data_IF_347567075692
#
_entry.id   IF_347567075692
#
_cell.length_a   1.000
_cell.length_b   1.000
_cell.length_c   1.000
_cell.angle_alpha   90.00
_cell.angle_beta   90.00
_cell.angle_gamma   90.00
#
_symmetry.space_group_name_H-M   'P 1'
#
loop_
_entity.id
_entity.type
_entity.pdbx_description
1 polymer ?
#
# COMPACT_ATOMS: atom_id res chain seq x y z
N UNK A 1 -11.00 11.72 -9.53
CA UNK A 1 -10.13 12.89 -9.37
C UNK A 1 -8.97 13.24 -8.27
N UNK A 2 -10.22 14.33 -7.18
CA UNK A 2 -9.79 14.74 -6.23
C UNK A 2 -8.81 13.32 -5.22
N UNK A 3 -10.04 12.31 -5.00
CA UNK A 3 -10.14 11.09 -4.08
C UNK A 3 -9.22 10.10 -4.67
N UNK A 4 -8.85 10.03 -5.98
CA UNK A 4 -7.38 9.18 -6.26
C UNK A 4 -6.43 10.28 -6.36
N UNK A 5 -6.06 11.37 -6.28
CA UNK A 5 -5.16 12.01 -5.44
C UNK A 5 -4.18 11.95 -3.91
N UNK A 6 -5.88 12.36 -3.28
CA UNK A 6 -5.64 11.73 -2.23
C UNK A 6 -5.13 10.03 -1.74
N UNK A 7 -5.33 9.44 -2.17
CA UNK A 7 -4.81 8.03 -2.57
C UNK A 7 -3.57 7.82 -2.54
N UNK A 8 -3.09 8.53 -4.03
CA UNK A 8 -1.89 8.53 -4.31
C UNK A 8 -1.13 8.89 -2.99
N UNK A 9 -1.02 10.18 -2.83
CA UNK A 9 -0.29 11.11 -1.77
C UNK A 9 -0.15 9.95 -0.65
N UNK A 10 -1.48 9.47 0.09
CA UNK A 10 -1.29 8.67 1.12
C UNK A 10 -0.15 7.58 0.88
N UNK A 11 -0.54 6.83 -0.16
CA UNK A 11 0.19 5.73 -0.49
C UNK A 11 2.14 6.05 -0.79
N UNK A 12 2.42 7.19 -0.97
CA UNK A 12 3.67 7.69 -1.24
C UNK A 12 4.19 8.00 0.07
N UNK A 13 3.14 8.84 1.05
CA UNK A 13 3.23 8.92 2.61
C UNK A 13 3.80 7.49 3.36
N UNK A 14 2.92 6.31 3.12
CA UNK A 14 3.18 5.35 3.71
C UNK A 14 4.40 4.64 3.33
N UNK A 15 4.56 4.40 1.96
CA UNK A 15 5.93 3.79 1.22
C UNK A 15 6.87 4.61 2.04
N UNK A 16 7.10 5.74 1.91
CA UNK A 16 7.79 6.27 2.36
C UNK A 16 8.46 6.17 3.77
N UNK A 17 7.64 6.31 4.85
CA UNK A 17 7.97 5.79 6.18
C UNK A 17 8.27 4.09 6.47
N UNK A 18 7.70 3.26 5.13
CA UNK A 18 8.55 2.01 5.25
C UNK A 18 9.45 2.13 4.85
N UNK A 19 10.18 2.76 3.61
CA UNK A 19 11.67 3.04 3.38
C UNK A 19 12.47 3.67 4.48
N UNK A 20 11.86 4.53 5.59
CA UNK A 20 12.68 4.64 6.47
C UNK A 20 13.48 3.23 7.51
N UNK A 21 12.76 2.17 7.94
CA UNK A 21 12.88 1.64 8.19
C UNK A 21 13.58 -0.01 7.84
N UNK A 22 13.12 -0.40 6.89
CA UNK A 22 14.19 -0.98 5.41
C UNK A 22 15.07 -1.18 5.49
N UNK A 23 16.19 0.15 5.46
CA UNK A 23 17.06 0.75 5.06
C UNK A 23 17.99 1.10 6.36
N UNK A 24 17.59 0.37 7.27
CA UNK A 24 18.43 0.22 8.82
C UNK A 24 19.09 -1.41 8.84
N UNK A 25 20.31 -1.36 8.50
CA UNK A 25 21.48 -2.30 8.72
C UNK A 25 21.25 -2.82 10.56
N UNK A 26 21.26 -4.48 10.79
CA UNK A 26 20.99 -4.87 11.85
C UNK A 26 19.76 -4.34 12.35
N UNK A 27 19.04 -4.64 12.13
CA UNK A 27 17.38 -3.97 13.20
C UNK A 27 16.92 -4.59 14.33
N UNK A 28 16.80 -4.28 15.48
CA UNK A 28 16.20 -4.65 16.59
C UNK A 28 15.06 -5.33 16.40
N UNK A 29 14.45 -5.97 17.32
CA UNK A 29 13.56 -6.72 17.03
C UNK A 29 12.43 -5.94 17.41
N UNK A 30 11.99 -4.67 17.57
CA UNK A 30 11.25 -3.78 17.48
C UNK A 30 11.23 -3.09 16.35
N UNK A 31 12.27 -2.32 16.03
CA UNK A 31 12.37 -2.13 14.13
C UNK A 31 12.00 -3.04 13.66
N UNK A 32 12.63 -4.48 13.62
CA UNK A 32 11.82 -5.35 12.32
C UNK A 32 10.25 -5.53 12.40
N UNK A 33 9.70 -5.48 13.87
CA UNK A 33 7.87 -5.96 13.81
C UNK A 33 7.50 -4.15 13.46
N UNK A 34 8.45 -3.02 13.53
CA UNK A 34 7.56 -2.05 13.07
C UNK A 34 7.43 -1.92 11.71
N UNK A 35 8.64 -2.36 10.89
CA UNK A 35 8.86 -2.76 9.59
C UNK A 35 8.23 -3.29 8.52
N UNK A 36 7.54 -4.48 9.37
CA UNK A 36 6.07 -5.45 9.23
C UNK A 36 5.13 -4.85 9.43
N UNK A 37 5.07 -3.72 10.00
CA UNK A 37 3.62 -3.49 10.64
C UNK A 37 3.64 -2.35 8.84
N UNK A 38 5.12 -1.22 8.88
CA UNK A 38 4.64 -0.30 7.87
C UNK A 38 4.12 -1.18 6.80
N UNK A 39 5.06 -1.97 6.41
CA UNK A 39 4.66 -3.05 5.01
C UNK A 39 3.05 -3.30 4.79
N UNK A 40 2.65 -3.56 5.91
CA UNK A 40 1.22 -3.77 5.91
C UNK A 40 -0.03 -2.66 5.39
N UNK A 41 0.45 -1.83 5.91
CA UNK A 41 -0.30 -0.54 6.15
C UNK A 41 0.04 0.40 4.33
N UNK A 42 1.13 0.39 4.03
CA UNK A 42 1.68 1.09 2.82
C UNK A 42 1.11 -0.22 1.75
N UNK A 43 1.24 -1.49 1.86
CA UNK A 43 0.92 -2.09 0.90
C UNK A 43 -0.95 -2.42 0.76
N UNK A 44 -1.64 -1.57 1.98
CA UNK A 44 -3.15 -1.47 1.94
C UNK A 44 -3.38 0.09 0.98
N UNK A 45 -2.53 1.23 1.23
CA UNK A 45 -2.46 2.23 0.74
C UNK A 45 -2.69 2.20 -0.35
N UNK A 46 -1.14 1.45 -1.29
CA UNK A 46 -0.85 1.72 -2.43
C UNK A 46 -2.07 0.28 -3.12
N UNK A 47 -2.74 -0.95 -2.35
CA UNK A 47 -3.77 -0.93 -3.19
C UNK A 47 -5.41 -0.68 -3.35
N UNK A 48 -5.48 0.52 -2.36
CA UNK A 48 -6.45 1.29 -2.59
C UNK A 48 -6.42 2.95 -3.43
N UNK A 49 -5.33 2.77 -3.92
CA UNK A 49 -5.03 4.06 -4.58
C UNK A 49 -4.93 3.04 -5.74
N UNK A 50 -4.98 1.90 -6.59
CA UNK A 50 -4.78 0.87 -7.72
C UNK A 50 -6.06 0.86 -7.81
N UNK A 51 -7.34 0.24 -6.76
CA UNK A 51 -8.66 -0.07 -6.94
C UNK A 51 -9.41 1.33 -7.45
N UNK A 52 -8.60 2.42 -7.06
CA UNK A 52 -9.73 3.36 -7.11
C UNK A 52 -8.85 4.14 -8.51
N UNK A 53 -7.89 3.90 -8.79
CA UNK A 53 -7.50 4.30 -10.65
C UNK A 53 -8.22 3.35 -11.80
N UNK A 54 -8.23 2.48 -10.82
CA UNK A 54 -8.85 1.00 -11.89
C UNK A 54 -10.46 0.98 -12.10
N UNK A 55 -11.07 1.82 -11.33
CA UNK A 55 -12.48 1.98 -10.86
C UNK A 55 -12.55 3.66 -11.55
N UNK A 56 -12.00 4.64 -11.48
CA UNK A 56 -12.17 6.06 -11.77
C UNK A 56 -11.62 6.13 -13.51
N UNK A 57 -10.71 5.09 -14.02
CA UNK A 57 -10.54 5.59 -15.10
C UNK A 57 -10.24 4.31 -16.27
N UNK A 58 -9.98 2.98 -15.80
CA UNK A 58 -10.52 1.81 -16.61
C UNK A 58 -11.93 1.12 -16.35
N UNK A 59 -12.91 1.95 -15.67
CA UNK A 59 -14.21 1.10 -15.01
C UNK A 59 -14.39 -0.07 -14.94
N UNK A 60 -13.20 -0.21 -14.35
CA UNK A 60 -12.93 -1.80 -13.65
C UNK A 60 -13.30 -1.93 -12.46
N UNK A 61 -14.19 -3.00 -11.56
CA UNK A 61 -14.38 -2.84 -10.19
C UNK A 61 -13.48 -4.43 -9.79
N UNK A 62 -12.52 -3.75 -9.34
CA UNK A 62 -11.47 -4.99 -8.55
C UNK A 62 -12.14 -5.51 -6.79
N UNK A 63 -12.36 -6.58 -6.71
CA UNK A 63 -12.72 -6.64 -4.89
C UNK A 63 -11.91 -6.85 -4.21
N UNK A 64 -10.78 -7.37 -4.64
CA UNK A 64 -9.49 -7.57 -3.93
C UNK A 64 -8.07 -7.53 -4.88
N UNK A 65 -6.93 -7.45 -3.97
CA UNK A 65 -5.77 -7.40 -4.31
C UNK A 65 -5.18 -8.54 -4.89
N UNK A 66 -5.88 -9.95 -4.25
CA UNK A 66 -5.69 -11.37 -4.75
C UNK A 66 -6.05 -11.50 -5.59
N UNK A 67 -6.00 -12.10 -6.66
CA UNK A 67 -6.68 -12.77 -7.79
C UNK A 67 -7.46 -14.19 -6.87
N UNK A 68 -8.44 -14.65 -6.56
CA UNK A 68 -9.55 -15.31 -6.69
C UNK A 68 -9.43 -16.69 -7.78
N UNK A 69 -8.78 -17.45 -7.86
CA UNK A 69 -8.62 -18.85 -8.87
C UNK A 69 -9.67 -19.38 -8.15
N UNK A 70 -10.75 -19.29 -8.99
CA UNK A 70 -12.24 -20.11 -8.45
C UNK A 70 -11.96 -21.28 -7.85
N UNK A 71 -12.18 -21.74 -6.74
CA UNK A 71 -13.38 -22.69 -6.45
C UNK A 71 -14.82 -22.19 -6.56
#
# INVERSE_FOLDING_TARGET
MERLQQRIISAEKALRSFHELVIIEGPSSVERDASIQRFEFSFEACWKAAKQYLYDLEGIDVASPRVRNGE
#
